data_IF_660587345986
#
_entry.id   IF_660587345986
#
_cell.length_a   1.000
_cell.length_b   1.000
_cell.length_c   1.000
_cell.angle_alpha   90.00
_cell.angle_beta   90.00
_cell.angle_gamma   90.00
#
_symmetry.space_group_name_H-M   'P 1'
#
loop_
_entity.id
_entity.type
_entity.pdbx_description
1 polymer ?
#
# COMPACT_ATOMS: atom_id res chain seq x y z
N UNK A 1 4.16 -1.85 -6.73
CA UNK A 1 3.57 -2.18 -5.43
C UNK A 1 3.08 -3.71 -4.78
N UNK A 2 2.99 -4.34 -5.88
CA UNK A 2 2.17 -5.57 -6.04
C UNK A 2 4.07 -6.46 -4.71
N UNK A 3 5.17 -6.07 -5.21
CA UNK A 3 6.76 -6.76 -4.54
C UNK A 3 6.56 -6.20 -2.85
N UNK A 4 6.13 -5.09 -2.65
CA UNK A 4 5.93 -4.36 -1.36
C UNK A 4 4.86 -5.47 -0.28
N UNK A 5 4.03 -5.37 -1.14
CA UNK A 5 2.49 -6.28 0.07
C UNK A 5 2.84 -7.13 -0.19
N UNK A 6 3.88 -8.32 -0.89
CA UNK A 6 3.86 -9.68 -0.90
C UNK A 6 5.29 -9.75 0.03
N UNK A 7 6.22 -8.95 -0.15
CA UNK A 7 7.61 -8.97 1.17
C UNK A 7 6.35 -8.63 2.25
N UNK A 8 5.92 -7.53 2.30
CA UNK A 8 4.81 -7.08 3.93
C UNK A 8 4.34 -8.56 4.29
N UNK A 9 3.53 -9.75 3.76
CA UNK A 9 3.22 -10.97 3.66
C UNK A 9 4.34 -11.69 4.53
N UNK A 10 5.82 -11.75 3.80
CA UNK A 10 6.69 -12.66 3.91
C UNK A 10 7.53 -12.16 5.23
N UNK A 11 6.98 -11.12 5.53
CA UNK A 11 7.39 -10.35 6.58
C UNK A 11 6.51 -11.16 7.91
N UNK A 12 5.71 -11.12 7.47
CA UNK A 12 4.70 -11.09 8.88
C UNK A 12 4.56 -12.96 8.94
N UNK A 13 4.56 -13.84 8.08
CA UNK A 13 4.66 -15.33 7.66
C UNK A 13 5.71 -15.35 8.17
N UNK A 14 7.44 -15.47 7.94
CA UNK A 14 8.37 -15.63 8.45
C UNK A 14 9.06 -15.60 9.75
N UNK A 15 8.54 -13.79 10.27
CA UNK A 15 8.94 -13.69 11.30
C UNK A 15 7.75 -12.86 12.19
N UNK A 16 6.43 -13.11 11.84
CA UNK A 16 5.38 -12.90 12.86
C UNK A 16 5.60 -13.22 14.26
N UNK A 17 6.29 -14.55 14.87
CA UNK A 17 6.62 -14.40 16.17
C UNK A 17 7.51 -13.41 16.95
N UNK A 18 7.83 -12.83 16.19
CA UNK A 18 8.79 -11.45 16.28
C UNK A 18 7.99 -10.33 15.94
N UNK A 19 7.18 -10.10 14.97
CA UNK A 19 6.89 -9.03 14.55
C UNK A 19 5.07 -9.10 14.26
N UNK A 20 4.31 -8.70 15.53
CA UNK A 20 2.94 -8.83 15.45
C UNK A 20 2.19 -8.20 16.46
N UNK A 21 0.81 -8.12 16.34
CA UNK A 21 0.01 -7.15 16.95
C UNK A 21 -0.41 -7.35 18.63
N UNK A 22 -0.10 -8.65 18.86
CA UNK A 22 -0.27 -9.44 20.44
C UNK A 22 0.03 -8.97 21.40
N UNK A 23 1.66 -8.95 20.92
CA UNK A 23 2.50 -8.96 22.10
C UNK A 23 3.31 -8.06 22.22
N UNK A 24 2.92 -6.93 22.78
CA UNK A 24 3.60 -5.76 23.30
C UNK A 24 4.69 -5.72 23.46
N UNK A 25 5.64 -6.62 23.54
CA UNK A 25 7.35 -6.57 23.46
C UNK A 25 8.30 -7.44 22.98
N UNK A 26 7.68 -8.07 21.86
CA UNK A 26 8.72 -9.15 20.80
C UNK A 26 9.65 -8.76 20.54
N UNK A 27 9.99 -7.44 20.16
CA UNK A 27 11.21 -7.25 19.75
C UNK A 27 12.15 -6.90 20.74
N UNK A 28 12.07 -7.14 22.06
CA UNK A 28 12.84 -6.69 23.21
C UNK A 28 13.78 -8.27 23.83
N UNK A 29 13.51 -9.02 22.93
CA UNK A 29 14.21 -10.65 22.99
C UNK A 29 15.31 -10.46 22.52
N UNK A 30 16.43 -11.02 22.59
CA UNK A 30 18.17 -11.06 21.76
C UNK A 30 17.72 -11.54 20.20
N UNK A 31 16.95 -12.47 19.78
CA UNK A 31 16.82 -13.04 18.78
C UNK A 31 15.70 -12.54 17.59
N UNK A 32 15.04 -11.85 18.33
CA UNK A 32 13.94 -10.74 17.78
C UNK A 32 14.40 -9.64 17.50
N UNK A 33 15.46 -8.79 18.07
CA UNK A 33 15.79 -7.02 17.89
C UNK A 33 16.54 -7.47 16.48
N UNK A 34 17.15 -8.35 15.58
CA UNK A 34 18.23 -8.22 14.71
C UNK A 34 17.12 -8.11 13.41
N UNK A 35 16.16 -8.72 13.60
CA UNK A 35 14.57 -9.06 12.71
C UNK A 35 13.99 -7.91 12.85
N UNK A 36 13.99 -7.39 13.93
CA UNK A 36 12.90 -5.89 14.38
C UNK A 36 13.62 -5.07 13.74
N UNK A 37 14.86 -4.71 13.92
CA UNK A 37 15.51 -3.64 13.08
C UNK A 37 16.23 -3.74 11.90
N UNK A 38 16.07 -5.37 10.88
CA UNK A 38 16.14 -5.35 9.28
C UNK A 38 14.66 -4.90 9.25
N UNK A 39 13.56 -5.34 9.77
CA UNK A 39 12.36 -4.83 9.69
C UNK A 39 12.15 -3.28 9.54
N UNK A 40 12.69 -3.12 10.77
CA UNK A 40 12.73 -0.95 10.40
C UNK A 40 13.39 -0.57 9.56
N UNK A 41 14.50 -0.63 9.20
CA UNK A 41 15.30 -0.55 7.82
C UNK A 41 14.86 -0.94 6.16
N UNK A 42 14.31 -1.96 6.31
CA UNK A 42 13.06 -2.07 5.17
C UNK A 42 12.26 -1.03 5.15
N UNK A 43 11.28 -0.66 6.09
CA UNK A 43 10.59 -0.24 6.17
C UNK A 43 10.96 1.57 6.35
N UNK A 44 11.87 1.70 6.41
CA UNK A 44 12.60 3.15 6.12
C UNK A 44 13.13 3.15 4.22
N UNK A 45 13.65 2.48 4.26
CA UNK A 45 13.79 2.27 2.40
C UNK A 45 12.81 2.09 1.62
N UNK A 46 11.42 1.51 1.89
CA UNK A 46 10.08 1.63 1.36
C UNK A 46 9.93 2.88 1.30
N UNK A 47 10.02 3.49 2.26
CA UNK A 47 9.41 4.71 2.50
C UNK A 47 9.88 5.83 1.84
N UNK A 48 11.05 6.13 1.39
CA UNK A 48 11.71 6.14 0.25
C UNK A 48 11.61 6.32 -0.71
N UNK A 49 11.82 5.20 -1.38
CA UNK A 49 11.44 4.33 -2.69
C UNK A 49 9.84 5.27 -3.34
N UNK A 50 8.87 4.63 -2.11
CA UNK A 50 7.68 5.32 -2.33
C UNK A 50 7.45 6.64 -2.42
N UNK A 51 8.26 7.62 -1.17
CA UNK A 51 8.51 9.48 -1.83
C UNK A 51 8.79 9.56 -3.35
N UNK A 52 10.05 8.94 -3.58
CA UNK A 52 10.63 8.60 -5.13
C UNK A 52 9.26 8.99 -5.94
N UNK A 53 8.28 7.54 -5.80
CA UNK A 53 7.53 7.09 -6.87
C UNK A 53 6.36 8.14 -6.73
N UNK A 54 5.84 9.17 -6.05
CA UNK A 54 4.85 9.96 -5.78
C UNK A 54 5.38 11.27 -6.04
N UNK A 55 6.77 11.51 -6.00
CA UNK A 55 7.63 12.65 -7.08
C UNK A 55 7.65 12.60 -8.44
N UNK A 56 7.86 11.25 -8.63
CA UNK A 56 8.27 11.10 -10.45
C UNK A 56 6.34 11.18 -11.18
N UNK A 57 5.59 10.31 -9.84
CA UNK A 57 3.81 10.37 -10.75
C UNK A 57 3.62 12.15 -10.55
N UNK A 58 3.92 12.77 -9.65
CA UNK A 58 3.37 14.31 -9.93
C UNK A 58 4.08 15.31 -10.92
N UNK A 59 4.97 14.17 -12.06
CA UNK A 59 5.82 15.28 -12.99
C UNK A 59 4.82 14.76 -14.25
N UNK A 60 3.90 13.83 -14.53
CA UNK A 60 3.06 13.51 -15.22
C UNK A 60 1.69 14.45 -15.46
N UNK A 61 2.19 15.63 -16.54
CA UNK A 61 1.48 16.87 -16.77
C UNK A 61 0.21 16.76 -17.43
N UNK A 62 0.72 15.54 -18.16
CA UNK A 62 -0.94 14.87 -19.10
C UNK A 62 -2.02 13.88 -18.10
N UNK A 63 -1.73 13.71 -17.13
CA UNK A 63 -2.62 13.41 -16.18
C UNK A 63 -3.21 14.57 -15.73
N UNK A 64 -3.14 16.04 -15.83
CA UNK A 64 -3.72 16.62 -15.46
C UNK A 64 -4.46 17.25 -15.99
N UNK A 65 -4.26 17.21 -17.57
CA UNK A 65 -4.87 17.60 -18.84
C UNK A 65 -5.76 16.72 -19.39
N UNK A 66 -5.63 15.42 -19.19
CA UNK A 66 -6.74 14.39 -19.28
C UNK A 66 -7.53 14.36 -18.44
N UNK A 67 -7.46 14.61 -16.98
CA UNK A 67 -8.10 14.45 -16.16
C UNK A 67 -8.76 15.38 -14.61
N UNK A 68 -8.27 16.53 -15.55
CA UNK A 68 -8.26 18.04 -14.47
C UNK A 68 -7.82 17.71 -13.09
N UNK A 69 -7.14 16.59 -12.62
CA UNK A 69 -7.36 16.53 -11.25
C UNK A 69 -5.64 16.47 -10.87
N UNK A 70 -5.16 16.73 -9.61
CA UNK A 70 -3.86 16.49 -9.10
C UNK A 70 -3.09 15.05 -9.41
N UNK A 71 -2.27 14.93 -9.94
CA UNK A 71 -1.81 13.52 -10.24
C UNK A 71 -1.82 12.58 -8.75
N UNK A 72 -1.17 13.25 -7.83
CA UNK A 72 -1.17 12.51 -6.40
C UNK A 72 -2.18 12.23 -6.32
N UNK A 73 -3.69 12.95 -5.85
CA UNK A 73 -5.19 12.27 -6.50
C UNK A 73 -5.29 11.15 -7.08
N UNK A 74 -4.88 11.63 -8.33
CA UNK A 74 -5.20 10.27 -9.50
C UNK A 74 -4.63 8.88 -8.65
N UNK A 75 -3.53 9.20 -8.24
CA UNK A 75 -2.50 8.09 -7.74
C UNK A 75 -2.86 7.58 -6.36
N UNK A 76 -3.34 8.21 -5.62
CA UNK A 76 -4.65 7.82 -4.63
C UNK A 76 -5.55 6.98 -4.97
N UNK A 77 -6.50 7.31 -5.65
CA UNK A 77 -7.53 6.87 -6.27
C UNK A 77 -7.22 5.60 -6.98
N UNK A 78 -5.93 5.52 -7.69
CA UNK A 78 -5.78 4.15 -8.48
C UNK A 78 -5.07 2.69 -7.22
N UNK A 79 -4.94 3.92 -6.12
CA UNK A 79 -4.20 2.62 -4.61
C UNK A 79 -5.48 2.48 -3.71
N UNK A 80 -6.39 2.46 -4.40
CA UNK A 80 -7.77 2.21 -3.26
C UNK A 80 -8.04 0.79 -3.44
N UNK A 81 -8.54 0.34 -2.39
CA UNK A 81 -8.44 -1.02 -2.22
C UNK A 81 -8.82 -2.31 -3.21
N UNK A 82 -10.29 -1.53 -3.71
CA UNK A 82 -10.86 -2.21 -4.63
C UNK A 82 -10.13 -2.10 -5.90
N UNK A 83 -9.68 -1.19 -6.26
CA UNK A 83 -8.60 -0.44 -7.70
C UNK A 83 -7.54 -1.33 -7.86
N UNK A 84 -6.56 -1.53 -6.95
CA UNK A 84 -5.39 -2.29 -6.60
C UNK A 84 -5.56 -3.22 -7.01
N UNK A 85 -6.79 -4.07 -5.74
CA UNK A 85 -6.96 -5.69 -6.18
C UNK A 85 -7.62 -6.16 -7.84
N UNK A 86 -8.00 -5.18 -8.48
CA UNK A 86 -8.32 -5.72 -9.69
C UNK A 86 -6.89 -5.19 -10.52
N UNK A 87 -6.29 -4.55 -10.16
CA UNK A 87 -5.11 -3.95 -10.97
C UNK A 87 -3.97 -5.21 -10.75
N UNK A 88 -3.91 -5.75 -9.55
CA UNK A 88 -2.75 -6.70 -9.45
C UNK A 88 -3.45 -8.02 -10.05
N UNK A 89 -5.00 -7.97 -9.49
CA UNK A 89 -5.41 -9.43 -10.26
C UNK A 89 -5.18 -9.72 -12.20
N UNK A 90 -5.54 -8.21 -12.16
CA UNK A 90 -5.48 -8.38 -13.90
C UNK A 90 -3.98 -8.49 -14.39
N UNK A 91 -3.21 -8.04 -13.80
CA UNK A 91 -1.51 -8.22 -13.71
C UNK A 91 -0.58 -9.22 -13.46
N UNK A 92 -1.25 -10.09 -12.54
CA UNK A 92 -0.26 -11.13 -12.00
C UNK A 92 -1.61 -12.53 -12.25
N UNK A 93 -2.38 -12.38 -12.52
CA UNK A 93 -3.72 -13.26 -12.63
C UNK A 93 -4.01 -13.78 -10.91
N UNK A 94 -5.14 -14.62 -11.07
CA UNK A 94 -5.75 -14.90 -9.84
C UNK A 94 -4.69 -16.27 -9.41
N UNK A 95 -4.09 -15.98 -7.91
CA UNK A 95 -3.19 -16.75 -7.32
C UNK A 95 -3.21 -16.80 -5.60
N UNK A 96 -2.85 -17.94 -5.25
CA UNK A 96 -2.78 -17.75 -3.72
C UNK A 96 -1.94 -16.55 -3.31
N UNK A 97 -1.14 -16.05 -3.44
CA UNK A 97 -0.33 -14.48 -3.72
C UNK A 97 -1.40 -13.62 -3.72
N UNK A 98 -1.76 -13.19 -4.77
CA UNK A 98 -3.08 -12.24 -4.77
C UNK A 98 -4.11 -12.18 -3.93
N UNK A 99 -4.66 -13.51 -3.66
CA UNK A 99 -5.36 -13.42 -2.47
C UNK A 99 -5.38 -13.57 -1.18
N UNK A 100 -4.06 -13.56 -0.67
CA UNK A 100 -3.31 -13.15 0.78
C UNK A 100 -3.12 -11.91 0.83
N UNK A 101 -2.76 -11.10 -0.65
CA UNK A 101 -2.61 -9.80 -0.35
C UNK A 101 -4.33 -8.92 -0.25
N UNK A 102 -5.07 -9.74 -0.84
CA UNK A 102 -6.68 -9.34 -0.44
C UNK A 102 -6.65 -9.32 0.97
N UNK A 103 -6.39 -10.26 1.37
CA UNK A 103 -6.65 -10.62 3.13
C UNK A 103 -6.14 -9.78 4.10
N UNK A 104 -4.98 -9.32 3.70
CA UNK A 104 -3.81 -8.31 4.70
C UNK A 104 -4.55 -7.19 4.19
N UNK A 105 -4.91 -6.83 3.16
CA UNK A 105 -5.39 -5.16 2.83
C UNK A 105 -6.88 -5.28 4.07
N UNK A 106 -7.75 -6.61 3.58
CA UNK A 106 -8.97 -5.93 3.92
C UNK A 106 -8.79 -6.31 5.82
N UNK A 107 -7.40 -7.13 6.67
CA UNK A 107 -6.79 -6.82 8.04
C UNK A 107 -6.63 -5.53 8.29
N UNK A 108 -5.79 -5.21 7.37
CA UNK A 108 -5.30 -3.66 7.89
C UNK A 108 -6.40 -1.97 8.18
N UNK A 109 -7.44 -2.74 8.04
CA UNK A 109 -8.36 -1.67 8.05
C UNK A 109 -8.22 -0.45 7.02
N UNK A 110 -8.12 -0.39 5.67
CA UNK A 110 -7.42 0.40 5.00
C UNK A 110 -8.47 0.83 4.35
N UNK A 111 -9.39 0.04 4.62
CA UNK A 111 -11.26 0.29 4.12
C UNK A 111 -11.88 1.76 4.75
N UNK A 112 -11.46 3.02 4.79
CA UNK A 112 -12.49 3.90 4.88
C UNK A 112 -11.92 4.86 4.43
N UNK A 113 -13.04 5.06 3.38
CA UNK A 113 -13.18 5.94 1.95
C UNK A 113 -14.16 5.86 0.97
N UNK A 114 -15.41 4.77 1.60
CA UNK A 114 -16.59 4.80 0.46
C UNK A 114 -17.29 5.76 0.66
N UNK A 115 -17.15 6.39 -0.92
CA UNK A 115 -18.19 7.14 -1.90
C UNK A 115 -17.79 6.92 -3.26
N UNK A 116 -18.47 5.67 -3.59
CA UNK A 116 -18.28 4.80 -4.83
C UNK A 116 -19.49 6.31 -5.66
N UNK A 117 -18.10 6.77 -6.32
CA UNK A 117 -18.91 7.34 -8.17
C UNK A 117 -18.66 6.94 -8.90
N UNK A 118 -19.05 5.71 -9.41
CA UNK A 118 -19.45 4.80 -10.69
C UNK A 118 -19.83 5.99 -11.41
N UNK A 119 -18.89 7.02 -12.12
CA UNK A 119 -18.84 7.80 -13.14
C UNK A 119 -17.38 8.63 -13.25
N UNK A 120 -17.06 8.20 -14.44
CA UNK A 120 -16.16 9.06 -15.27
C UNK A 120 -17.06 10.67 -15.66
N UNK A 121 -16.60 11.45 -14.87
CA UNK A 121 -17.23 12.91 -14.26
C UNK A 121 -16.68 14.08 -13.97
N UNK A 122 -15.40 13.90 -13.93
CA UNK A 122 -14.72 15.56 -13.26
C UNK A 122 -14.54 15.97 -11.99
N UNK A 123 -14.69 15.07 -10.99
CA UNK A 123 -15.11 15.40 -9.46
C UNK A 123 -13.72 14.76 -9.15
N UNK A 124 -12.69 15.32 -9.25
CA UNK A 124 -11.27 14.85 -8.44
C UNK A 124 -11.50 14.46 -6.85
N UNK A 125 -11.29 13.13 -6.59
CA UNK A 125 -12.37 12.46 -5.43
C UNK A 125 -11.96 13.42 -4.21
N UNK A 126 -12.61 13.22 -2.90
CA UNK A 126 -12.44 13.94 -1.78
C UNK A 126 -11.08 13.24 -0.71
N UNK A 127 -10.74 12.32 -1.19
CA UNK A 127 -9.54 11.79 -0.28
C UNK A 127 -8.46 12.55 -0.64
N UNK A 128 -7.54 13.37 0.37
CA UNK A 128 -6.32 13.98 -0.51
C UNK A 128 -4.91 13.00 -0.57
N UNK A 129 -4.07 13.73 -0.82
CA UNK A 129 -2.81 12.91 -2.10
C UNK A 129 -2.84 11.30 -0.68
N UNK A 130 -3.02 11.22 0.66
CA UNK A 130 -2.84 10.15 1.11
C UNK A 130 -3.18 9.20 0.60
N UNK A 131 -2.42 7.80 -0.02
CA UNK A 131 -2.71 6.38 -0.52
C UNK A 131 -3.52 5.22 0.62
N UNK A 132 -3.53 4.43 0.45
CA UNK A 132 -3.36 2.95 1.16
C UNK A 132 -1.82 2.64 1.43
N UNK A 133 -0.68 2.84 0.56
CA UNK A 133 1.00 2.98 0.55
C UNK A 133 1.24 3.46 1.47
N UNK A 134 0.71 5.13 2.04
CA UNK A 134 0.85 5.77 2.35
C UNK A 134 0.42 5.16 4.19
N UNK A 135 -0.96 4.46 4.24
CA UNK A 135 -1.34 4.10 5.62
C UNK A 135 -0.71 2.62 5.64
N UNK A 136 -0.06 1.80 4.75
CA UNK A 136 0.70 0.40 5.16
C UNK A 136 2.04 0.98 5.82
N UNK A 137 2.52 2.00 5.29
CA UNK A 137 4.24 2.49 5.67
C UNK A 137 4.51 3.04 6.70
#
# INVERSE_FOLDING_TARGET
VADMLQDSIKWRDEHGNCINKDNDNTCKNKQCNSKCECFAKWVVKKKDEWSNIKNHFNTQGDIVQETGCDPGVTLAALLEEDELLKIIEGTYGKSKETEHIREMLQETGVANGVASASGVSGTCGANGKNSTIDKLL
#
